data_IF_705266189084
#
_entry.id   IF_705266189084
#
_cell.length_a   1.000
_cell.length_b   1.000
_cell.length_c   1.000
_cell.angle_alpha   90.00
_cell.angle_beta   90.00
_cell.angle_gamma   90.00
#
_symmetry.space_group_name_H-M   'P 1'
#
loop_
_entity.id
_entity.type
_entity.pdbx_description
1 polymer ?
#
# COMPACT_ATOMS: atom_id res chain seq x y z
N UNK A 1 -2.03 25.85 -2.11
CA UNK A 1 -1.77 24.43 -2.66
C UNK A 1 -3.46 23.99 -2.17
N UNK A 2 -3.82 22.92 -3.39
CA UNK A 2 -5.44 22.82 -3.67
C UNK A 2 -5.09 21.46 -2.67
N UNK A 3 -6.39 20.83 -2.18
CA UNK A 3 -6.57 19.65 -1.35
C UNK A 3 -6.25 18.92 -1.79
N UNK A 4 -6.55 18.11 -2.84
CA UNK A 4 -5.71 17.01 -3.83
C UNK A 4 -3.96 17.22 -3.88
N UNK A 5 -3.85 17.99 -3.78
CA UNK A 5 -2.47 18.34 -3.89
C UNK A 5 -1.51 17.82 -2.53
N UNK A 6 -2.50 18.37 -1.25
CA UNK A 6 -1.67 18.18 0.30
C UNK A 6 -2.09 17.06 -0.08
N UNK A 7 -3.15 16.52 -0.05
CA UNK A 7 -3.83 15.15 0.44
C UNK A 7 -2.31 13.95 0.22
N UNK A 8 -2.48 14.26 -1.62
CA UNK A 8 -1.30 13.15 -2.06
C UNK A 8 0.20 13.36 -1.39
N UNK A 9 0.33 14.77 -1.31
CA UNK A 9 1.46 14.59 -0.59
C UNK A 9 2.24 13.79 1.00
N UNK A 10 1.08 14.14 1.85
CA UNK A 10 0.90 13.26 2.75
C UNK A 10 0.84 11.84 2.38
N UNK A 11 0.19 11.54 1.47
CA UNK A 11 0.26 9.67 1.43
C UNK A 11 1.51 9.53 0.62
N UNK A 12 2.48 10.55 -0.17
CA UNK A 12 3.80 10.36 -0.50
C UNK A 12 4.97 10.08 0.94
N UNK A 13 4.68 11.06 2.21
CA UNK A 13 5.57 11.22 3.11
C UNK A 13 5.05 9.58 3.88
N UNK A 14 3.65 9.24 3.85
CA UNK A 14 3.35 7.84 5.14
C UNK A 14 3.81 6.65 3.84
N UNK A 15 3.59 6.17 2.41
CA UNK A 15 4.29 5.35 2.13
C UNK A 15 5.31 5.16 1.30
N UNK A 16 5.89 6.26 0.60
CA UNK A 16 6.75 6.32 -0.27
C UNK A 16 8.44 6.98 -0.28
N UNK A 17 8.04 8.18 0.32
CA UNK A 17 9.15 9.72 0.36
C UNK A 17 9.55 9.86 1.29
N UNK A 18 8.32 9.80 2.36
CA UNK A 18 8.82 10.52 3.53
C UNK A 18 9.24 10.30 4.52
N UNK A 19 9.11 10.38 5.67
CA UNK A 19 10.39 10.71 7.33
C UNK A 19 8.34 9.80 8.05
N UNK A 20 8.53 9.18 8.39
CA UNK A 20 7.16 8.86 9.33
C UNK A 20 7.60 8.34 10.89
N UNK A 21 6.71 8.31 11.68
CA UNK A 21 6.88 8.06 13.32
C UNK A 21 8.49 7.89 13.44
N UNK A 22 9.16 6.94 12.93
CA UNK A 22 10.16 6.66 13.12
C UNK A 22 11.31 7.12 12.15
N UNK A 23 10.81 7.97 11.64
CA UNK A 23 11.72 8.43 10.61
C UNK A 23 11.89 7.69 9.33
N UNK A 24 10.83 7.46 8.79
CA UNK A 24 11.15 6.39 7.82
C UNK A 24 9.41 5.66 7.27
N UNK A 25 9.50 5.56 6.24
CA UNK A 25 8.13 5.38 5.69
C UNK A 25 7.97 3.57 5.41
N UNK A 26 6.85 3.08 5.07
CA UNK A 26 6.68 1.96 4.34
C UNK A 26 7.07 1.42 3.58
N UNK A 27 7.39 1.69 2.54
CA UNK A 27 8.19 1.40 1.35
C UNK A 27 9.81 1.26 1.78
N UNK A 28 10.31 2.16 2.55
CA UNK A 28 11.91 2.38 2.66
C UNK A 28 11.99 0.85 3.61
N UNK A 29 10.78 0.48 4.69
CA UNK A 29 10.98 -0.34 5.52
C UNK A 29 10.56 -2.11 4.45
N UNK A 30 10.20 -2.44 3.60
CA UNK A 30 9.75 -3.28 2.84
C UNK A 30 10.97 -3.52 1.82
N UNK A 31 11.80 -2.61 1.26
CA UNK A 31 12.52 -2.74 0.11
C UNK A 31 13.80 -3.49 0.89
N UNK A 32 14.49 -3.14 1.85
CA UNK A 32 15.33 -3.66 2.33
C UNK A 32 15.53 -5.19 3.30
N UNK A 33 14.78 -5.40 3.12
CA UNK A 33 14.24 -7.28 4.02
C UNK A 33 14.18 -8.10 3.06
N UNK A 34 14.76 -9.42 3.46
CA UNK A 34 14.60 -10.46 2.51
C UNK A 34 13.02 -10.93 2.26
N UNK A 35 12.68 -12.48 1.67
CA UNK A 35 11.58 -12.78 2.13
C UNK A 35 11.54 -13.50 3.54
N UNK A 36 12.60 -14.27 3.48
CA UNK A 36 12.54 -14.62 4.99
C UNK A 36 12.34 -13.67 6.27
N UNK A 37 12.77 -12.52 6.43
CA UNK A 37 12.64 -12.07 7.19
C UNK A 37 11.06 -11.08 7.36
N UNK A 38 10.19 -11.54 5.35
CA UNK A 38 9.33 -11.03 5.85
C UNK A 38 7.79 -11.74 5.88
N UNK A 39 8.51 -13.28 6.04
CA UNK A 39 7.63 -14.02 6.21
C UNK A 39 8.05 -14.50 7.73
N UNK A 40 8.25 -13.78 8.72
CA UNK A 40 8.75 -14.17 9.99
C UNK A 40 7.95 -13.76 10.77
N UNK A 41 7.31 -15.29 11.32
CA UNK A 41 6.16 -14.95 12.66
C UNK A 41 6.86 -14.50 13.67
N UNK A 42 6.28 -13.75 14.58
CA UNK A 42 6.34 -13.93 15.03
C UNK A 42 5.37 -13.66 16.38
N UNK A 43 5.50 -14.72 17.32
CA UNK A 43 4.10 -15.00 18.21
C UNK A 43 2.88 -14.98 17.42
N UNK A 44 1.99 -14.70 17.93
CA UNK A 44 0.83 -14.76 17.16
C UNK A 44 0.27 -13.29 15.91
N UNK A 45 1.60 -12.23 16.11
CA UNK A 45 1.43 -11.16 15.40
C UNK A 45 1.78 -12.07 13.63
N UNK A 46 0.80 -10.47 13.01
CA UNK A 46 1.53 -10.79 11.40
C UNK A 46 2.42 -10.48 11.13
N UNK A 47 3.05 -11.16 9.65
CA UNK A 47 3.87 -11.06 9.61
C UNK A 47 4.38 -9.71 8.65
N UNK A 48 5.76 -9.07 8.07
CA UNK A 48 5.81 -8.18 7.08
C UNK A 48 4.96 -8.15 5.98
N UNK A 49 5.04 -9.62 5.56
CA UNK A 49 4.08 -10.02 3.96
C UNK A 49 2.62 -9.30 4.07
N UNK A 50 2.30 -10.56 5.41
CA UNK A 50 0.91 -10.28 5.91
C UNK A 50 0.50 -8.90 5.61
N UNK A 51 0.99 -7.95 6.70
CA UNK A 51 1.09 -6.27 6.52
C UNK A 51 0.78 -5.81 5.08
N UNK A 52 1.90 -6.20 4.03
CA UNK A 52 1.95 -5.74 2.91
C UNK A 52 0.75 -5.75 1.49
N UNK A 53 0.66 -7.36 1.91
CA UNK A 53 -0.58 -7.48 1.47
C UNK A 53 -2.16 -6.91 1.77
N UNK A 54 -2.02 -6.45 3.07
CA UNK A 54 -3.33 -6.63 3.38
C UNK A 54 -3.43 -4.59 3.58
N UNK A 55 -2.43 -4.12 2.98
CA UNK A 55 -2.33 -2.64 3.07
C UNK A 55 -2.54 -2.21 1.28
N UNK A 56 -1.81 -2.90 0.89
CA UNK A 56 -2.28 -3.34 -0.89
C UNK A 56 -3.37 -3.64 -1.39
N UNK A 57 -4.03 -4.56 -0.63
CA UNK A 57 -5.59 -5.17 -0.79
C UNK A 57 -6.26 -3.53 -0.91
N UNK A 58 -6.13 -2.79 0.03
CA UNK A 58 -7.22 -1.72 0.22
C UNK A 58 -6.91 -0.94 -0.71
N UNK A 59 -5.55 -0.22 -0.86
CA UNK A 59 -5.34 0.65 -1.45
C UNK A 59 -5.55 0.71 -3.32
N UNK A 60 -5.31 -1.22 -3.92
CA UNK A 60 -5.97 -1.91 -5.09
C UNK A 60 -7.48 -1.68 -4.88
N UNK A 61 -8.25 -1.90 -4.43
CA UNK A 61 -9.63 -1.68 -4.22
C UNK A 61 -10.68 0.14 -4.02
N UNK A 62 -9.63 0.73 -3.58
CA UNK A 62 -10.04 2.15 -3.50
C UNK A 62 -9.45 2.69 -4.92
N UNK A 63 -7.93 2.36 -5.17
CA UNK A 63 -7.76 2.86 -6.59
C UNK A 63 -8.68 2.98 -7.89
N UNK A 64 -9.35 1.49 -7.44
CA UNK A 64 -10.41 0.81 -8.12
C UNK A 64 -11.54 1.59 -8.69
N UNK A 65 -12.42 1.91 -7.63
CA UNK A 65 -13.16 2.82 -7.16
C UNK A 65 -12.52 4.83 -7.94
N UNK A 66 -11.64 5.01 -7.65
CA UNK A 66 -10.87 6.11 -8.14
C UNK A 66 -11.15 6.29 -9.99
N UNK A 67 -10.96 5.36 -10.69
CA UNK A 67 -11.36 4.92 -11.81
C UNK A 67 -12.47 5.14 -12.17
N UNK A 68 -13.35 4.73 -11.46
CA UNK A 68 -14.56 4.56 -12.12
C UNK A 68 -15.24 2.98 -11.98
N UNK A 69 -14.49 2.34 -11.26
CA UNK A 69 -15.10 1.18 -11.19
C UNK A 69 -15.62 0.71 -9.73
N UNK A 70 -16.34 -0.08 -9.64
CA UNK A 70 -17.12 -0.58 -8.13
C UNK A 70 -16.00 -0.69 -6.86
N UNK A 71 -16.35 -0.77 -5.91
CA UNK A 71 -15.86 -0.96 -4.73
C UNK A 71 -16.00 -2.22 -4.28
N UNK A 72 -15.29 -3.47 -4.39
CA UNK A 72 -15.46 -4.89 -4.46
C UNK A 72 -14.73 -5.30 -3.34
N UNK A 73 -14.28 -4.41 -2.12
CA UNK A 73 -12.96 -5.22 -1.53
C UNK A 73 -13.76 -5.68 0.12
N UNK A 74 -13.28 -6.74 0.08
CA UNK A 74 -14.15 -7.61 1.43
C UNK A 74 -13.21 -7.85 2.81
N UNK A 75 -13.25 -7.60 3.82
CA UNK A 75 -12.49 -7.76 4.90
C UNK A 75 -11.87 -9.38 5.13
N UNK A 76 -12.73 -10.21 4.99
CA UNK A 76 -12.11 -11.52 5.07
C UNK A 76 -11.34 -12.08 3.80
N UNK A 77 -10.86 -10.79 2.85
CA UNK A 77 -10.00 -11.05 1.83
C UNK A 77 -8.58 -10.74 2.22
N UNK A 78 -8.60 -9.75 3.03
CA UNK A 78 -7.65 -8.72 3.41
C UNK A 78 -6.04 -9.26 3.28
N UNK A 79 -6.35 -10.66 3.75
CA UNK A 79 -5.09 -11.31 4.24
C UNK A 79 -4.66 -12.64 3.39
N UNK A 80 -5.30 -13.29 2.45
CA UNK A 80 -5.76 -13.91 1.33
C UNK A 80 -5.20 -13.61 0.13
N UNK A 81 -3.61 -14.37 0.40
CA UNK A 81 -2.47 -14.54 -0.85
C UNK A 81 -2.11 -15.75 -0.94
N UNK A 82 -1.16 -15.74 -1.85
CA UNK A 82 -0.85 -16.61 -1.86
C UNK A 82 0.32 -17.02 -1.13
N UNK A 83 0.88 -18.53 -0.19
CA UNK A 83 2.20 -18.50 0.31
C UNK A 83 3.79 -17.51 -0.71
N UNK A 84 4.02 -17.06 0.40
CA UNK A 84 5.78 -16.30 -0.31
C UNK A 84 6.34 -17.54 0.17
N UNK A 85 7.03 -18.40 -1.23
CA UNK A 85 7.69 -19.44 -0.77
C UNK A 85 9.24 -19.26 -1.43
N UNK A 86 9.72 -17.56 -1.98
CA UNK A 86 11.10 -17.45 -2.79
C UNK A 86 10.98 -15.91 -2.11
N UNK A 87 12.09 -15.40 -2.57
CA UNK A 87 12.32 -14.15 -2.83
C UNK A 87 11.77 -13.34 -4.03
N UNK A 88 11.52 -14.04 -4.65
CA UNK A 88 11.13 -13.58 -6.18
C UNK A 88 9.39 -13.17 -6.20
N UNK A 89 8.84 -13.96 -5.00
CA UNK A 89 7.27 -14.61 -4.59
C UNK A 89 7.24 -13.09 -3.75
N UNK A 90 8.40 -12.77 -2.77
CA UNK A 90 8.21 -11.61 -2.10
C UNK A 90 8.66 -10.29 -2.72
N UNK A 91 9.17 -9.98 -3.93
CA UNK A 91 9.68 -9.19 -4.84
C UNK A 91 8.44 -8.77 -5.60
N UNK A 92 7.72 -9.83 -6.15
CA UNK A 92 6.59 -9.51 -6.57
C UNK A 92 5.32 -8.66 -5.91
N UNK A 93 5.12 -9.04 -4.76
CA UNK A 93 4.48 -8.31 -3.63
C UNK A 93 4.88 -6.81 -3.30
N UNK A 94 5.86 -6.80 -3.13
CA UNK A 94 6.76 -5.26 -3.42
C UNK A 94 6.71 -4.68 -4.40
N UNK A 95 6.70 -5.24 -5.43
CA UNK A 95 6.55 -4.36 -6.79
C UNK A 95 5.29 -3.99 -6.96
N UNK A 96 4.29 -4.75 -6.17
CA UNK A 96 2.73 -4.73 -6.61
C UNK A 96 2.58 -3.49 -5.64
N UNK A 97 2.88 -3.73 -4.34
CA UNK A 97 2.64 -2.50 -3.92
C UNK A 97 2.86 -1.26 -4.14
N UNK A 98 4.02 -1.11 -4.67
CA UNK A 98 4.79 0.27 -4.80
C UNK A 98 3.70 0.41 -6.06
N UNK A 99 3.75 -0.58 -6.81
CA UNK A 99 2.91 0.24 -8.39
C UNK A 99 1.41 0.80 -7.61
N UNK A 100 0.74 0.32 -7.04
CA UNK A 100 -0.60 0.74 -5.93
C UNK A 100 -0.66 1.98 -5.63
N UNK A 101 0.61 1.59 -4.53
CA UNK A 101 0.67 3.11 -3.56
C UNK A 101 0.79 4.48 -4.76
N UNK A 102 1.92 4.03 -5.40
CA UNK A 102 2.30 5.36 -6.32
C UNK A 102 0.92 5.78 -7.39
N UNK A 103 0.16 4.81 -8.01
CA UNK A 103 -1.23 5.02 -9.03
C UNK A 103 -1.77 5.78 -7.75
N UNK A 104 -2.59 5.01 -7.00
CA UNK A 104 -3.00 5.48 -5.82
C UNK A 104 -2.84 7.36 -5.66
N UNK A 105 -1.55 7.73 -5.29
CA UNK A 105 -1.13 8.96 -5.28
C UNK A 105 -1.41 9.85 -6.04
N UNK A 106 -0.85 9.06 -7.45
CA UNK A 106 -1.44 10.03 -8.58
C UNK A 106 -3.20 10.54 -9.24
N UNK A 107 -3.87 9.23 -8.62
CA UNK A 107 -4.84 9.36 -8.80
C UNK A 107 -5.49 10.28 -7.78
N UNK A 108 -5.40 10.61 -6.89
CA UNK A 108 -5.22 11.68 -5.77
C UNK A 108 -4.87 12.80 -6.42
N UNK A 109 -3.96 13.22 -6.72
CA UNK A 109 -3.46 14.07 -6.97
C UNK A 109 -4.33 15.15 -8.11
N UNK A 110 -4.93 14.26 -9.14
CA UNK A 110 -5.34 14.50 -10.52
C UNK A 110 -7.15 14.95 -9.69
N UNK A 111 -7.55 14.49 -9.03
CA UNK A 111 -8.94 14.80 -8.17
C UNK A 111 -9.25 15.90 -8.32
N UNK A 112 -10.33 16.64 -8.51
CA UNK A 112 -10.98 18.07 -8.36
C UNK A 112 -11.05 17.89 -6.30
N UNK A 113 -10.82 19.22 -6.11
CA UNK A 113 -11.19 19.07 -4.43
C UNK A 113 -12.89 19.02 -4.18
N UNK A 114 -13.60 19.01 -4.89
CA UNK A 114 -15.45 18.64 -5.48
C UNK A 114 -15.43 17.70 -5.16
N UNK A 115 -14.72 16.83 -5.87
CA UNK A 115 -15.08 15.05 -5.86
C UNK A 115 -14.38 14.25 -4.57
N UNK A 116 -13.04 14.87 -3.85
CA UNK A 116 -12.79 14.37 -2.70
C UNK A 116 -13.80 14.37 -1.51
N UNK A 117 -14.21 15.86 -1.75
CA UNK A 117 -15.14 16.37 -0.64
C UNK A 117 -16.57 15.38 -0.52
N UNK A 118 -16.81 14.95 -1.64
CA UNK A 118 -18.14 14.35 -2.04
C UNK A 118 -18.72 12.83 -1.09
#
# INVERSE_FOLDING_TARGET
>A
MKLNEYLANRLKEIFTEGKWVLGTNFKEQIIDIDWTQATQKIENYNTIADLTFHIDYYIAGVKKVLKGGTLDIRDKYSFDYPPIKSEQDWQNLVRKFCLDAEEFIELVEKMSEEKILS
#
